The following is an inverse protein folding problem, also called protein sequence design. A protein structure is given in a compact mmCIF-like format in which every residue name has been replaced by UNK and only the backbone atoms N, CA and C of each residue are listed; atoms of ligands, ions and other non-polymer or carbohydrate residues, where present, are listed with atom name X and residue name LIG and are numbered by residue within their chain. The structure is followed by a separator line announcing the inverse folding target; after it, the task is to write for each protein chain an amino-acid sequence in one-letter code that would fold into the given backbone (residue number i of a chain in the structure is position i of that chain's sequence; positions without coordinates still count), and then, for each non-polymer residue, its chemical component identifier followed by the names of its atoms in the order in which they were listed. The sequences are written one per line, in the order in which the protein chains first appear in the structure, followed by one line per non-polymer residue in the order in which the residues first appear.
data_IF_913612618738
#
_entry.id   IF_913612618738
#
_cell.length_a   1.000
_cell.length_b   1.000
_cell.length_c   1.000
_cell.angle_alpha   90.00
_cell.angle_beta   90.00
_cell.angle_gamma   90.00
#
_symmetry.space_group_name_H-M   'P 1'
#
loop_
_entity.id
_entity.type
_entity.pdbx_description
1 polymer ?
#
# COMPACT_ATOMS: atom_id res chain seq x y z
N UNK A 1 -24.86 3.57 -8.51
CA UNK A 1 -25.44 2.37 -7.31
C UNK A 1 -26.35 3.44 -7.16
N UNK A 2 -27.88 3.23 -7.56
CA UNK A 2 -28.93 3.96 -6.67
C UNK A 2 -28.77 3.02 -5.29
N UNK A 3 -29.56 3.80 -4.76
CA UNK A 3 -30.09 2.65 -3.59
C UNK A 3 -30.58 1.41 -3.54
N UNK A 4 -31.46 1.79 -4.72
CA UNK A 4 -31.99 0.17 -4.81
C UNK A 4 -30.90 -1.23 -5.45
N UNK A 5 -30.25 -0.95 -6.42
CA UNK A 5 -29.38 -1.87 -6.61
C UNK A 5 -28.44 -2.23 -5.19
N UNK A 6 -27.94 -1.72 -4.65
CA UNK A 6 -27.21 -1.81 -3.31
C UNK A 6 -28.35 -2.69 -2.72
N UNK A 7 -29.32 -2.35 -2.11
CA UNK A 7 -30.22 -2.98 -1.61
C UNK A 7 -30.32 -4.69 -2.15
N UNK A 8 -30.63 -4.56 -3.10
CA UNK A 8 -30.45 -6.01 -4.08
C UNK A 8 -29.76 -6.77 -4.09
N UNK A 9 -28.47 -6.01 -4.02
CA UNK A 9 -26.96 -7.04 -3.59
C UNK A 9 -27.22 -7.41 -2.24
N UNK A 10 -27.45 -6.23 -1.35
CA UNK A 10 -27.07 -6.59 -0.11
C UNK A 10 -28.38 -7.72 0.22
N UNK A 11 -29.26 -8.23 -0.13
CA UNK A 11 -30.38 -8.81 0.09
C UNK A 11 -29.85 -10.57 -0.51
N UNK A 12 -29.56 -10.27 -1.93
CA UNK A 12 -28.56 -11.82 -2.30
C UNK A 12 -27.70 -12.18 -1.73
N UNK A 13 -26.94 -11.33 -1.01
CA UNK A 13 -25.73 -11.47 -0.73
C UNK A 13 -25.97 -11.97 1.46
N UNK A 14 -26.87 -11.25 1.38
CA UNK A 14 -27.45 -11.78 3.36
C UNK A 14 -27.90 -13.32 3.15
N UNK A 15 -28.54 -14.02 2.26
CA UNK A 15 -29.14 -15.20 2.01
C UNK A 15 -27.97 -16.01 2.35
N UNK A 16 -26.53 -15.91 1.93
CA UNK A 16 -25.43 -16.92 1.94
C UNK A 16 -24.57 -16.69 3.26
N UNK A 17 -25.50 -15.82 4.17
CA UNK A 17 -24.67 -15.18 5.11
C UNK A 17 -24.87 -16.41 6.49
N UNK A 18 -23.82 -16.47 7.21
CA UNK A 18 -23.50 -18.07 8.32
C UNK A 18 -24.31 -16.76 9.56
N UNK A 19 -24.05 -17.78 10.48
CA UNK A 19 -24.65 -17.41 12.04
C UNK A 19 -23.24 -16.00 12.52
N UNK A 20 -23.62 -14.99 12.90
CA UNK A 20 -23.03 -14.42 13.40
C UNK A 20 -21.83 -13.24 12.56
N UNK A 21 -22.18 -13.76 11.12
CA UNK A 21 -21.54 -12.95 10.23
C UNK A 21 -21.63 -11.11 9.80
N UNK A 22 -20.87 -10.36 9.67
CA UNK A 22 -21.57 -9.64 8.98
C UNK A 22 -21.49 -9.82 7.27
N UNK A 23 -22.13 -8.65 6.25
CA UNK A 23 -22.11 -8.57 4.97
C UNK A 23 -21.73 -6.81 4.33
N UNK A 24 -20.85 -6.92 3.54
CA UNK A 24 -21.01 -5.59 2.62
C UNK A 24 -21.22 -6.70 1.22
N UNK A 25 -21.63 -5.02 0.32
CA UNK A 25 -21.02 -4.96 -1.06
C UNK A 25 -20.26 -3.90 -1.51
N UNK A 26 -19.25 -4.53 -2.47
CA UNK A 26 -17.94 -3.24 -2.98
C UNK A 26 -18.90 -1.87 -4.03
N UNK A 27 -18.70 -0.92 -3.60
CA UNK A 27 -19.68 -0.19 -4.88
C UNK A 27 -19.25 -0.23 -6.19
N UNK A 28 -17.95 -0.66 -6.45
CA UNK A 28 -17.38 -0.61 -7.50
C UNK A 28 -17.78 -2.32 -8.46
N UNK A 29 -17.62 -2.03 -9.32
CA UNK A 29 -18.13 -3.43 -10.52
C UNK A 29 -17.66 -3.58 -11.87
N UNK A 30 -17.22 -4.91 -11.77
CA UNK A 30 -16.71 -5.40 -13.39
C UNK A 30 -17.22 -6.08 -14.26
N UNK A 31 -17.11 -5.36 -15.63
CA UNK A 31 -18.56 -6.06 -17.23
C UNK A 31 -17.95 -7.22 -16.95
N UNK A 32 -18.95 -8.17 -17.02
CA UNK A 32 -18.72 -9.29 -17.85
C UNK A 32 -20.01 -9.67 -19.00
N UNK A 33 -19.61 -10.19 -19.93
CA UNK A 33 -20.66 -9.81 -21.15
C UNK A 33 -21.61 -9.08 -20.57
N UNK A 34 -21.78 -7.93 -20.31
CA UNK A 34 -22.81 -7.13 -20.72
C UNK A 34 -23.71 -6.51 -18.94
N UNK A 35 -23.09 -7.65 -18.23
CA UNK A 35 -23.61 -7.82 -16.56
C UNK A 35 -22.80 -7.38 -16.03
N UNK A 36 -23.21 -6.73 -15.14
CA UNK A 36 -22.36 -5.75 -13.73
C UNK A 36 -22.31 -7.03 -12.53
N UNK A 37 -20.34 -7.28 -12.31
CA UNK A 37 -20.61 -7.94 -11.86
C UNK A 37 -19.79 -7.40 -9.93
N UNK A 38 -20.28 -7.51 -8.96
CA UNK A 38 -19.62 -6.64 -7.73
C UNK A 38 -19.23 -7.76 -6.69
N UNK A 39 -18.17 -7.59 -6.08
CA UNK A 39 -17.63 -7.98 -4.66
C UNK A 39 -18.42 -8.03 -3.91
N UNK A 40 -18.52 -8.83 -3.33
CA UNK A 40 -19.36 -8.70 -1.82
C UNK A 40 -18.69 -9.83 -0.56
N UNK A 41 -18.54 -9.40 0.41
CA UNK A 41 -17.53 -9.99 1.47
C UNK A 41 -18.14 -10.00 2.64
N UNK A 42 -18.21 -11.40 3.60
CA UNK A 42 -18.56 -12.05 4.85
C UNK A 42 -17.35 -11.79 5.88
N UNK A 43 -17.83 -10.81 6.85
CA UNK A 43 -17.12 -10.52 7.74
C UNK A 43 -17.47 -11.09 8.86
N UNK A 44 -16.35 -11.67 9.87
CA UNK A 44 -16.14 -12.08 11.65
C UNK A 44 -15.34 -11.37 12.05
N UNK A 45 -15.89 -10.63 13.35
CA UNK A 45 -14.92 -9.91 13.80
C UNK A 45 -14.31 -8.65 13.20
N UNK A 46 -14.73 -8.29 12.04
CA UNK A 46 -14.70 -7.35 11.25
C UNK A 46 -13.31 -7.68 10.70
N UNK A 47 -12.69 -9.27 10.66
CA UNK A 47 -12.18 -9.86 9.49
C UNK A 47 -12.53 -10.28 7.91
N UNK A 48 -12.55 -10.47 6.91
CA UNK A 48 -13.28 -10.98 5.57
C UNK A 48 -13.19 -12.52 5.91
N UNK A 49 -14.09 -13.27 6.25
CA UNK A 49 -14.08 -14.72 5.99
C UNK A 49 -14.70 -15.38 5.05
N UNK A 50 -15.23 -15.19 3.66
CA UNK A 50 -15.23 -15.33 2.64
C UNK A 50 -16.04 -14.15 1.47
N UNK A 51 -16.01 -14.59 0.29
CA UNK A 51 -16.35 -13.53 -0.43
C UNK A 51 -17.76 -13.99 -1.19
N UNK A 52 -18.49 -13.29 -2.54
CA UNK A 52 -19.07 -13.60 -3.49
C UNK A 52 -19.19 -12.37 -4.00
N UNK A 53 -19.56 -13.15 -5.66
CA UNK A 53 -19.50 -12.04 -6.65
C UNK A 53 -20.82 -12.17 -7.05
N UNK A 54 -21.67 -10.78 -7.08
CA UNK A 54 -23.05 -11.16 -7.61
C UNK A 54 -23.24 -10.41 -8.40
N UNK A 55 -24.36 -9.94 -9.35
CA UNK A 55 -24.94 -9.23 -10.53
C UNK A 55 -26.83 -9.19 -10.06
N UNK A 56 -27.15 -8.34 -10.15
CA UNK A 56 -28.57 -7.72 -10.22
C UNK A 56 -29.36 -8.70 -10.64
N UNK A 57 -28.81 -9.42 -12.07
CA UNK A 57 -29.59 -10.28 -12.56
C UNK A 57 -29.34 -11.73 -11.97
N UNK A 58 -29.70 -12.77 -12.82
CA UNK A 58 -28.91 -14.39 -12.38
C UNK A 58 -27.63 -14.21 -12.74
N UNK A 59 -26.70 -15.23 -11.56
CA UNK A 59 -25.15 -15.16 -11.08
C UNK A 59 -25.02 -16.42 -12.32
N UNK A 60 -24.00 -16.04 -13.42
CA UNK A 60 -23.40 -17.32 -13.66
C UNK A 60 -22.38 -17.44 -12.82
N UNK A 61 -21.94 -19.06 -12.87
CA UNK A 61 -20.34 -19.12 -12.22
C UNK A 61 -19.08 -18.48 -12.74
N UNK A 62 -19.36 -19.20 -14.24
CA UNK A 62 -18.35 -18.65 -15.18
C UNK A 62 -17.86 -17.13 -15.23
N UNK A 63 -19.00 -16.43 -15.37
CA UNK A 63 -18.74 -14.70 -15.09
C UNK A 63 -18.51 -14.39 -13.89
N UNK A 64 -18.69 -15.00 -13.04
CA UNK A 64 -18.38 -14.52 -11.57
C UNK A 64 -17.05 -14.85 -10.95
N UNK A 65 -16.42 -15.75 -11.66
CA UNK A 65 -15.27 -16.38 -11.64
C UNK A 65 -14.13 -15.51 -12.53
N UNK A 66 -15.20 -14.63 -13.26
CA UNK A 66 -14.17 -13.91 -14.44
C UNK A 66 -13.63 -12.56 -13.76
N UNK A 67 -14.96 -11.91 -13.16
CA UNK A 67 -14.90 -11.00 -12.45
C UNK A 67 -14.31 -10.93 -11.13
N UNK A 68 -14.12 -12.07 -10.49
CA UNK A 68 -13.26 -12.20 -9.17
C UNK A 68 -12.07 -12.02 -9.37
N UNK A 69 -11.47 -12.32 -10.48
CA UNK A 69 -9.90 -11.61 -10.85
C UNK A 69 -9.52 -10.12 -10.70
N UNK A 70 -10.31 -9.60 -11.06
CA UNK A 70 -9.90 -8.48 -11.28
C UNK A 70 -10.19 -7.38 -10.00
N UNK A 71 -12.22 -8.01 -9.50
CA UNK A 71 -12.57 -6.98 -8.14
C UNK A 71 -11.51 -7.74 -7.21
N UNK A 72 -11.35 -8.68 -7.35
CA UNK A 72 -10.49 -9.25 -6.07
C UNK A 72 -9.21 -8.42 -5.67
N UNK A 73 -8.12 -8.48 -7.06
CA UNK A 73 -6.52 -7.90 -7.11
C UNK A 73 -6.89 -6.09 -7.09
N UNK A 74 -7.71 -5.34 -7.56
CA UNK A 74 -8.39 -4.29 -7.48
C UNK A 74 -8.83 -3.97 -5.46
N UNK A 75 -9.43 -4.65 -4.92
CA UNK A 75 -9.90 -4.25 -3.64
C UNK A 75 -8.33 -4.43 -2.47
N UNK A 76 -8.13 -5.74 -2.42
CA UNK A 76 -7.16 -6.19 -2.23
C UNK A 76 -5.92 -5.37 -1.99
N UNK A 77 -4.91 -5.08 -2.99
CA UNK A 77 -3.99 -4.26 -3.61
C UNK A 77 -4.29 -2.54 -3.03
N UNK A 78 -5.46 -2.18 -3.69
CA UNK A 78 -5.93 -0.88 -3.03
C UNK A 78 -6.00 -0.57 -1.07
N UNK A 79 -6.54 -1.59 -1.02
CA UNK A 79 -6.65 -2.21 1.00
C UNK A 79 -5.17 -2.03 1.18
N UNK A 80 -4.05 -2.52 0.60
CA UNK A 80 -2.58 -2.68 0.95
C UNK A 80 -2.39 -1.25 1.01
N UNK A 81 -2.54 -0.55 -0.62
CA UNK A 81 -2.17 0.91 -0.56
C UNK A 81 -2.65 1.49 0.43
N UNK A 82 -3.51 1.73 0.61
CA UNK A 82 -4.47 2.49 2.08
C UNK A 82 -3.77 2.28 3.09
N UNK A 83 -3.75 1.06 3.55
CA UNK A 83 -3.10 0.97 4.69
C UNK A 83 -2.01 1.21 5.57
N UNK A 84 -0.65 0.99 4.56
CA UNK A 84 0.61 1.06 4.09
C UNK A 84 0.44 2.80 4.25
N UNK A 85 0.00 3.63 3.13
CA UNK A 85 0.05 4.79 2.50
C UNK A 85 -0.23 5.56 3.64
N UNK A 86 -1.58 5.48 4.97
CA UNK A 86 -2.14 6.18 5.64
C UNK A 86 -1.27 6.75 6.71
N UNK A 87 0.21 5.78 7.44
CA UNK A 87 1.11 5.74 8.01
C UNK A 87 1.97 6.50 7.49
N UNK A 88 2.63 6.16 6.36
CA UNK A 88 3.20 7.13 5.61
C UNK A 88 3.06 8.67 5.92
N UNK A 89 1.82 8.79 4.98
CA UNK A 89 1.13 10.30 4.89
C UNK A 89 1.28 11.18 6.25
N UNK A 90 1.62 10.55 7.34
CA UNK A 90 1.28 11.05 8.88
C UNK A 90 2.73 11.43 9.30
N UNK A 91 3.85 11.32 8.45
CA UNK A 91 4.77 11.60 9.17
C UNK A 91 4.94 12.96 8.28
N UNK A 92 5.28 14.02 8.97
CA UNK A 92 5.65 15.61 9.42
C UNK A 92 6.87 15.81 8.31
N UNK A 93 7.00 16.61 7.27
CA UNK A 93 8.17 16.97 6.47
C UNK A 93 8.96 17.48 7.26
N UNK A 94 8.85 18.20 8.86
CA UNK A 94 9.25 19.32 9.83
C UNK A 94 10.68 17.88 10.37
N UNK A 95 10.19 16.77 10.28
CA UNK A 95 10.85 16.00 10.95
C UNK A 95 12.59 15.56 9.67
N UNK A 96 12.28 15.89 8.85
CA UNK A 96 13.80 15.74 7.51
C UNK A 96 14.13 17.03 7.54
N UNK A 97 12.64 18.05 7.00
CA UNK A 97 13.54 19.40 6.23
C UNK A 97 14.20 20.11 7.66
N UNK A 98 13.98 19.91 9.06
CA UNK A 98 14.42 20.66 10.10
C UNK A 98 15.62 20.31 10.13
N UNK A 99 15.76 18.77 10.66
CA UNK A 99 17.79 18.36 10.81
C UNK A 99 18.28 18.58 9.12
N UNK A 100 18.08 18.68 7.61
CA UNK A 100 19.12 18.97 6.91
C UNK A 100 18.70 20.35 6.80
N UNK A 101 18.11 21.16 7.27
CA UNK A 101 18.60 22.74 6.71
C UNK A 101 19.96 22.83 8.09
N UNK A 102 20.12 22.69 9.11
CA UNK A 102 21.16 22.04 10.19
C UNK A 102 22.37 22.35 8.87
N UNK A 103 23.50 23.44 9.25
CA UNK A 103 24.62 23.32 8.28
C UNK A 103 26.20 22.45 9.21
N UNK A 104 26.20 20.94 7.92
CA UNK A 104 27.48 20.42 8.58
C UNK A 104 28.77 20.97 8.21
N UNK A 105 29.27 21.57 9.19
CA UNK A 105 30.68 22.21 9.00
C UNK A 105 31.76 21.29 9.50
N UNK A 106 31.41 19.99 9.96
CA UNK A 106 32.39 19.27 10.57
C UNK A 106 33.23 18.43 9.33
N UNK A 107 34.45 18.41 9.90
CA UNK A 107 35.54 17.30 8.38
C UNK A 107 35.04 16.13 8.68
N UNK A 108 34.31 15.61 9.28
CA UNK A 108 34.00 14.01 9.76
C UNK A 108 32.88 13.52 8.48
N UNK A 109 33.58 12.26 7.23
CA UNK A 109 33.40 11.91 6.13
C UNK A 109 31.58 11.19 6.95
N UNK A 110 31.26 10.61 7.59
CA UNK A 110 30.34 9.29 8.31
C UNK A 110 29.20 10.57 8.58
N UNK A 111 29.82 11.83 9.17
CA UNK A 111 28.54 13.26 9.26
C UNK A 111 28.05 13.02 7.75
N UNK A 112 28.69 13.79 6.80
CA UNK A 112 27.89 14.11 5.62
C UNK A 112 27.60 13.00 5.18
N UNK A 113 28.36 12.00 4.76
CA UNK A 113 27.44 10.43 4.18
C UNK A 113 25.88 10.63 5.13
N UNK A 114 25.96 10.19 6.08
CA UNK A 114 25.01 10.01 7.26
C UNK A 114 23.54 11.51 6.75
N UNK A 115 24.01 12.31 6.04
CA UNK A 115 23.16 13.89 6.03
C UNK A 115 22.80 13.42 4.67
N UNK A 116 23.63 12.59 3.93
CA UNK A 116 22.97 12.59 2.37
C UNK A 116 22.36 11.42 2.76
N UNK A 117 22.58 10.63 2.87
CA UNK A 117 21.53 9.40 3.35
C UNK A 117 19.78 9.72 4.51
N UNK A 118 20.50 10.63 4.92
CA UNK A 118 18.85 11.32 5.44
C UNK A 118 18.66 11.94 4.50
N UNK A 119 18.90 12.59 3.77
CA UNK A 119 18.14 13.70 2.50
C UNK A 119 17.52 12.29 0.95
N UNK A 120 18.41 11.41 1.05
CA UNK A 120 17.77 10.22 0.08
C UNK A 120 16.60 9.91 1.16
N UNK A 121 16.07 9.59 2.21
CA UNK A 121 15.30 8.82 3.17
C UNK A 121 14.05 10.18 2.61
N UNK A 122 14.52 11.47 3.15
CA UNK A 122 13.50 12.39 2.77
C UNK A 122 12.76 12.40 1.08
N UNK A 123 13.73 12.11 0.29
CA UNK A 123 13.26 11.95 -1.08
C UNK A 123 12.45 11.13 -1.43
N UNK A 124 13.10 9.83 -0.81
CA UNK A 124 11.79 8.46 -0.80
C UNK A 124 10.38 8.64 -0.30
N UNK A 125 10.40 9.24 1.14
CA UNK A 125 9.58 9.93 1.69
C UNK A 125 8.38 10.93 0.64
N UNK A 126 9.14 11.71 -0.17
CA UNK A 126 8.22 12.57 -0.70
C UNK A 126 7.94 12.02 -1.99
N UNK A 127 8.50 10.70 -2.63
CA UNK A 127 7.64 9.91 -3.76
C UNK A 127 6.40 9.14 -3.06
N UNK A 128 7.03 8.88 -2.06
CA UNK A 128 5.89 8.30 -1.66
C UNK A 128 4.24 8.91 -1.24
N UNK A 129 4.41 10.14 -0.31
CA UNK A 129 3.75 11.16 -0.13
C UNK A 129 3.06 11.13 -1.64
N UNK A 130 3.63 11.35 -2.98
CA UNK A 130 2.77 11.85 -3.99
C UNK A 130 2.44 10.38 -4.70
N UNK A 131 3.06 9.81 -4.62
CA UNK A 131 2.45 7.84 -4.96
C UNK A 131 0.87 7.94 -4.51
N UNK A 132 0.93 8.00 -3.06
CA UNK A 132 -0.14 7.06 -2.05
C UNK A 132 -1.31 8.47 -2.51
N UNK A 133 -0.96 10.19 -2.76
CA UNK A 133 -2.00 10.79 -3.12
C UNK A 133 -2.53 10.80 -3.99
N UNK A 134 -1.73 10.59 -5.19
CA UNK A 134 -2.10 10.36 -6.79
C UNK A 134 -3.19 9.43 -7.02
N UNK A 135 -3.01 8.31 -6.17
CA UNK A 135 -3.39 6.84 -6.02
C UNK A 135 -4.88 7.17 -5.78
N UNK A 136 -4.79 8.34 -4.44
CA UNK A 136 -5.58 8.33 -3.53
C UNK A 136 -7.10 9.05 -4.42
N UNK A 137 -6.90 10.28 -4.81
CA UNK A 137 -7.12 11.02 -5.69
C UNK A 137 -7.98 10.67 -7.21
N UNK A 138 -6.77 9.40 -7.08
CA UNK A 138 -7.53 8.59 -8.70
C UNK A 138 -9.00 7.97 -8.14
N UNK A 139 -8.34 7.20 -7.01
CA UNK A 139 -9.47 6.46 -6.51
C UNK A 139 -10.81 6.77 -6.18
N UNK A 140 -10.42 8.00 -5.20
CA UNK A 140 -11.79 8.74 -4.61
C UNK A 140 -12.33 9.88 -6.01
N UNK A 141 -11.58 10.21 -7.06
CA UNK A 141 -12.11 11.02 -7.80
C UNK A 141 -12.83 10.95 -9.48
N UNK A 142 -12.06 9.49 -9.97
CA UNK A 142 -12.31 8.84 -10.65
C UNK A 142 -13.40 7.30 -10.49
N UNK A 143 -12.48 6.80 -9.56
CA UNK A 143 -13.12 5.09 -9.51
C UNK A 143 -14.12 4.67 -8.87
N UNK A 144 -14.39 5.97 -8.03
CA UNK A 144 -15.79 5.92 -6.99
C UNK A 144 -16.61 6.32 -7.57
N UNK A 145 -16.43 7.21 -8.11
CA UNK A 145 -17.25 8.22 -9.31
C UNK A 145 -18.23 7.33 -10.68
N UNK A 146 -17.19 6.83 -10.68
CA UNK A 146 -17.68 6.17 -12.09
C UNK A 146 -18.09 4.64 -12.26
N UNK A 147 -17.25 4.36 -11.08
CA UNK A 147 -17.92 2.47 -10.12
C UNK A 147 -17.72 1.57 -11.01
N UNK A 148 -17.37 1.62 -12.39
CA UNK A 148 -16.85 0.48 -13.13
C UNK A 148 -15.30 0.97 -13.33
N UNK A 149 -14.89 -0.49 -12.87
CA UNK A 149 -13.47 -1.03 -13.05
C UNK A 149 -13.28 -1.41 -14.69
N UNK A 150 -11.92 -1.26 -14.64
CA UNK A 150 -11.94 -1.66 -16.37
C UNK A 150 -10.12 -1.79 -16.17
N UNK A 151 -9.65 -2.63 -17.18
CA UNK A 151 -8.21 -3.54 -16.76
C UNK A 151 -7.42 -1.84 -16.62
N UNK A 152 -6.96 -0.97 -17.21
CA UNK A 152 -6.57 0.27 -16.73
C UNK A 152 -6.73 0.25 -14.88
N UNK A 153 -7.66 0.57 -14.36
CA UNK A 153 -7.36 0.72 -13.65
C UNK A 153 -7.05 -0.60 -12.68
N UNK A 154 -6.98 -1.63 -12.90
CA UNK A 154 -6.28 -2.78 -12.20
C UNK A 154 -5.07 -2.77 -12.94
N UNK A 155 -4.48 -2.42 -13.72
CA UNK A 155 -3.21 -2.07 -14.05
C UNK A 155 -2.16 -0.92 -13.03
N UNK A 156 -2.94 -0.17 -13.30
CA UNK A 156 -2.50 1.47 -12.04
C UNK A 156 -2.47 0.59 -10.65
N UNK A 157 -3.39 0.03 -10.12
CA UNK A 157 -3.64 -0.37 -9.31
C UNK A 157 -2.04 -1.53 -9.10
N UNK A 158 -1.78 -2.01 -9.85
CA UNK A 158 -0.74 -2.94 -9.95
C UNK A 158 0.58 -1.91 -9.71
N UNK A 159 0.55 -1.46 -10.62
CA UNK A 159 1.74 -0.83 -10.67
C UNK A 159 2.35 0.56 -9.29
N UNK A 160 1.43 0.63 -8.68
CA UNK A 160 0.95 1.65 -7.59
C UNK A 160 1.43 1.04 -6.49
N UNK A 161 1.10 -0.47 -5.99
CA UNK A 161 0.85 -1.44 -5.19
C UNK A 161 3.07 -1.64 -5.44
N UNK A 162 3.47 -1.99 -6.59
CA UNK A 162 4.85 -2.13 -7.03
C UNK A 162 5.72 -0.90 -6.69
N UNK A 163 5.72 -0.13 -6.82
CA UNK A 163 6.32 1.38 -6.38
C UNK A 163 6.43 1.44 -4.72
N UNK A 164 5.39 1.11 -4.35
CA UNK A 164 5.19 1.32 -3.07
C UNK A 164 5.58 0.05 -2.48
N UNK A 165 5.57 -1.02 -2.70
CA UNK A 165 6.89 -2.05 -2.35
C UNK A 165 8.41 -1.73 -2.05
N UNK A 166 9.09 -0.75 -3.54
CA UNK A 166 10.11 -0.64 -3.99
C UNK A 166 10.76 0.47 -3.14
N UNK A 167 9.31 1.31 -3.05
CA UNK A 167 10.25 2.54 -2.32
C UNK A 167 10.22 2.14 -0.94
N UNK A 168 9.27 1.16 0.03
CA UNK A 168 9.61 0.66 1.28
C UNK A 168 11.27 -0.08 1.28
N UNK A 169 11.54 -0.74 0.12
CA UNK A 169 12.32 -1.62 0.30
C UNK A 169 14.07 -0.73 0.29
N UNK A 170 14.18 0.23 -0.61
CA UNK A 170 15.11 1.38 -1.05
C UNK A 170 15.10 2.17 0.51
N UNK A 171 13.97 2.42 1.36
CA UNK A 171 14.07 3.17 2.41
C UNK A 171 14.92 2.36 3.68
N UNK A 172 14.02 0.76 3.83
CA UNK A 172 14.94 0.03 4.77
C UNK A 172 16.24 -0.07 4.29
N UNK A 173 16.24 -0.29 3.13
CA UNK A 173 18.21 -0.51 2.63
C UNK A 173 18.36 0.34 3.15
N UNK A 174 18.40 1.85 2.83
CA UNK A 174 19.39 2.73 3.50
C UNK A 174 19.42 2.97 4.86
N UNK A 175 18.18 2.64 5.56
CA UNK A 175 18.20 2.31 7.33
C UNK A 175 19.30 1.36 7.62
N UNK A 176 19.17 0.48 6.97
CA UNK A 176 20.67 -1.01 7.42
C UNK A 176 21.89 -0.59 7.14
N UNK A 177 21.54 0.01 5.52
CA UNK A 177 22.88 -0.40 5.16
C UNK A 177 24.16 1.02 5.51
N UNK A 178 23.58 2.22 5.88
CA UNK A 178 23.55 3.09 6.05
C UNK A 178 23.62 4.08 7.67
N UNK A 179 23.22 2.84 8.46
CA UNK A 179 23.11 3.05 9.52
C UNK A 179 23.48 3.76 10.81
N UNK A 180 24.80 3.44 10.61
CA UNK A 180 25.94 4.18 11.28
C UNK A 180 26.71 5.43 10.91
N UNK A 181 26.57 5.96 9.56
CA UNK A 181 26.22 7.12 9.19
C UNK A 181 25.07 8.09 9.89
N UNK A 182 24.01 7.64 9.28
CA UNK A 182 22.89 8.08 9.89
C UNK A 182 22.74 8.72 11.48
N UNK A 183 23.53 7.58 12.14
CA UNK A 183 23.73 7.65 13.56
C UNK A 183 24.46 9.05 14.06
N UNK A 184 26.10 9.17 13.23
CA UNK A 184 26.58 9.97 13.12
C UNK A 184 26.40 11.08 13.02
N UNK A 185 25.57 11.71 12.24
CA UNK A 185 24.69 12.83 11.91
C UNK A 185 23.72 13.17 12.75
N UNK A 186 22.96 12.18 13.29
CA UNK A 186 22.16 12.23 14.74
C UNK A 186 23.06 13.04 15.62
N UNK A 187 24.65 12.20 15.81
CA UNK A 187 24.77 12.72 17.18
C UNK A 187 25.82 13.94 16.57
N UNK A 188 25.73 14.20 15.68
CA UNK A 188 26.24 15.62 15.24
C UNK A 188 25.58 16.80 15.53
N UNK A 189 24.14 16.20 15.05
CA UNK A 189 22.71 17.25 15.30
C UNK A 189 22.91 17.59 16.65
N UNK A 190 22.94 17.07 17.73
CA UNK A 190 23.20 17.43 19.10
C UNK A 190 23.93 17.96 19.81
N UNK A 191 24.90 18.34 18.79
CA UNK A 191 25.81 19.13 19.48
C UNK A 191 25.92 20.45 18.76
N UNK A 192 25.08 20.56 17.65
CA UNK A 192 24.61 22.31 17.52
C UNK A 192 24.02 22.86 18.49
N UNK A 193 23.88 24.27 18.67
CA UNK A 193 23.06 25.10 19.17
C UNK A 193 21.55 24.97 18.51
N UNK A 194 21.57 24.74 17.31
CA UNK A 194 19.82 24.39 16.73
C UNK A 194 19.63 23.33 17.01
N UNK A 195 19.51 22.27 17.84
CA UNK A 195 19.29 21.15 18.24
C UNK A 195 18.00 21.22 18.87
N UNK A 196 17.96 22.34 20.32
CA UNK A 196 17.07 22.59 20.80
C UNK A 196 15.61 23.15 19.89
N UNK A 197 15.80 23.86 19.16
CA UNK A 197 15.29 24.33 18.28
C UNK A 197 14.27 23.54 16.93
N UNK A 198 15.32 22.17 16.89
CA UNK A 198 13.96 21.59 15.73
C UNK A 198 12.75 21.63 16.93
N UNK A 199 12.49 21.32 18.03
CA UNK A 199 10.99 20.72 18.68
C UNK A 199 11.38 19.25 18.69
N UNK A 200 10.68 19.03 19.99
CA UNK A 200 10.25 17.25 20.38
C UNK A 200 10.62 16.43 19.56
N UNK A 201 9.41 16.43 18.19
CA UNK A 201 9.30 15.61 16.99
C UNK A 201 9.92 15.14 16.42
N UNK A 202 10.81 16.03 15.81
CA UNK A 202 11.96 16.19 15.21
C UNK A 202 13.05 15.26 15.71
N UNK A 203 13.30 15.91 17.25
CA UNK A 203 14.47 15.69 17.93
C UNK A 203 14.24 13.54 18.15
N UNK A 204 12.90 13.24 18.51
CA UNK A 204 12.26 11.71 18.66
C UNK A 204 12.49 11.24 17.56
N UNK A 205 12.21 11.93 16.28
CA UNK A 205 12.39 11.07 14.97
C UNK A 205 14.07 10.83 14.36
N UNK A 206 14.51 11.90 14.72
CA UNK A 206 16.51 11.82 13.83
C UNK A 206 16.77 10.48 15.05
N UNK A 207 16.31 10.85 16.37
CA UNK A 207 17.00 9.34 17.28
C UNK A 207 16.54 8.40 17.18
N UNK A 208 15.75 8.24 17.13
CA UNK A 208 14.61 6.84 16.85
C UNK A 208 14.66 5.88 15.23
N UNK A 209 15.06 6.85 13.89
CA UNK A 209 14.83 6.26 13.23
C UNK A 209 15.70 5.12 12.70
N UNK A 210 17.08 5.15 13.42
CA UNK A 210 17.98 4.21 13.33
C UNK A 210 17.84 2.54 14.00
N UNK A 211 16.49 2.88 14.95
CA UNK A 211 16.31 2.17 15.84
C UNK A 211 15.62 0.56 15.43
N UNK A 212 15.97 -0.18 16.21
CA UNK A 212 15.70 -1.59 15.84
C UNK A 212 16.21 -2.39 14.74
N UNK A 213 16.97 -2.58 13.87
CA UNK A 213 17.64 -3.25 13.05
C UNK A 213 17.38 -4.22 12.53
N UNK A 214 16.90 -4.91 13.72
CA UNK A 214 16.37 -6.89 13.47
C UNK A 214 15.16 -6.45 13.05
N UNK A 215 14.13 -5.73 13.63
CA UNK A 215 12.86 -5.50 12.77
C UNK A 215 12.91 -5.11 11.50
N UNK A 216 14.01 -4.17 11.36
CA UNK A 216 13.87 -3.29 9.98
C UNK A 216 14.38 -4.73 9.48
N UNK A 217 15.68 -5.52 9.40
CA UNK A 217 16.00 -7.00 8.56
C UNK A 217 14.95 -7.66 8.14
N UNK A 218 14.21 -7.80 9.38
CA UNK A 218 13.24 -8.92 9.06
C UNK A 218 12.16 -8.58 7.93
N UNK A 219 11.67 -7.29 8.11
CA UNK A 219 10.93 -6.31 7.15
C UNK A 219 11.23 -6.16 6.47
N UNK A 220 12.30 -6.12 5.36
CA UNK A 220 13.27 -6.19 4.15
C UNK A 220 12.88 -7.17 3.44
N UNK A 221 13.51 -8.48 4.44
CA UNK A 221 13.60 -9.77 4.13
C UNK A 221 11.65 -10.35 3.63
N UNK A 222 10.90 -9.99 4.28
CA UNK A 222 9.32 -9.97 3.92
C UNK A 222 9.04 -9.03 2.86
N UNK A 223 9.49 -8.50 2.18
CA UNK A 223 9.06 -7.84 1.05
C UNK A 223 9.20 -8.35 0.17
N UNK A 224 10.52 -9.46 0.12
CA UNK A 224 10.85 -10.31 -1.31
C UNK A 224 11.27 -9.47 -2.33
N UNK A 225 11.22 -8.43 -2.25
CA UNK A 225 12.21 -7.79 -3.64
C UNK A 225 12.93 -8.12 -4.26
N UNK A 226 13.11 -8.56 -5.63
CA UNK A 226 14.07 -8.64 -6.40
C UNK A 226 14.87 -7.52 -6.70
N UNK A 227 16.35 -7.63 -5.72
CA UNK A 227 16.83 -6.44 -6.45
C UNK A 227 17.72 -6.01 -7.43
N UNK A 228 17.93 -5.26 -8.25
CA UNK A 228 18.52 -4.68 -9.12
C UNK A 228 19.34 -3.29 -8.81
N UNK A 229 20.45 -3.35 -9.79
CA UNK A 229 21.32 -1.54 -9.50
C UNK A 229 20.20 -0.47 -10.12
N UNK A 230 19.71 -0.81 -11.35
CA UNK A 230 18.94 -0.26 -12.37
C UNK A 230 17.13 -0.52 -11.61
N UNK A 231 16.56 0.77 -11.63
CA UNK A 231 15.52 1.00 -10.59
C UNK A 231 14.26 0.61 -11.91
N UNK A 232 14.36 0.89 -13.00
CA UNK A 232 13.78 0.58 -14.25
C UNK A 232 13.63 -0.96 -14.26
N UNK A 233 14.67 -1.63 -14.30
CA UNK A 233 14.69 -3.08 -13.92
C UNK A 233 14.11 -3.91 -12.98
N UNK A 234 14.58 -3.00 -12.11
CA UNK A 234 13.92 -3.39 -10.52
C UNK A 234 12.86 -3.47 -10.27
N UNK A 235 12.21 -2.44 -10.88
CA UNK A 235 10.56 -2.25 -11.05
C UNK A 235 9.91 -3.32 -11.84
N UNK A 236 10.80 -3.36 -13.32
CA UNK A 236 10.02 -4.39 -13.94
C UNK A 236 10.16 -5.73 -13.34
N UNK A 237 11.21 -6.25 -12.98
CA UNK A 237 10.99 -7.48 -12.52
C UNK A 237 10.55 -7.84 -10.78
N UNK A 238 9.75 -6.61 -10.55
CA UNK A 238 8.73 -7.17 -9.17
C UNK A 238 7.57 -7.05 -9.41
N UNK A 239 7.34 -6.29 -10.57
CA UNK A 239 6.21 -6.20 -11.38
C UNK A 239 6.04 -7.26 -12.34
N UNK A 240 6.46 -8.02 -12.64
CA UNK A 240 6.54 -9.41 -13.41
C UNK A 240 6.08 -10.47 -12.00
N UNK A 241 6.56 -10.20 -10.93
CA UNK A 241 6.89 -11.24 -10.07
C UNK A 241 5.63 -11.10 -9.32
N UNK A 242 5.40 -10.15 -8.88
CA UNK A 242 3.79 -9.54 -8.12
C UNK A 242 2.53 -10.53 -8.76
N UNK A 243 2.39 -10.08 -10.24
CA UNK A 243 1.43 -10.46 -10.96
C UNK A 243 1.25 -11.82 -10.54
N UNK A 244 2.54 -13.04 -11.13
CA UNK A 244 2.48 -13.94 -11.16
C UNK A 244 1.97 -14.10 -9.15
N UNK A 245 2.39 -13.94 -7.89
CA UNK A 245 2.30 -14.24 -7.01
C UNK A 245 0.46 -14.19 -6.78
N UNK A 246 -0.07 -12.46 -7.45
CA UNK A 246 -1.20 -12.34 -6.88
C UNK A 246 -2.54 -13.27 -7.66
N UNK A 247 -1.98 -13.84 -9.34
CA UNK A 247 -2.64 -14.85 -9.49
C UNK A 247 -2.69 -16.00 -8.58
N UNK A 248 -1.62 -16.45 -8.18
CA UNK A 248 -2.17 -17.61 -7.06
C UNK A 248 -2.50 -17.58 -5.90
N UNK A 249 -2.41 -15.97 -5.80
CA UNK A 249 -3.50 -15.57 -4.29
C UNK A 249 -4.91 -15.56 -4.51
N UNK A 250 -5.33 -15.17 -5.82
CA UNK A 250 -6.73 -15.25 -6.65
C UNK A 250 -7.28 -16.12 -6.97
N UNK A 251 -6.23 -17.50 -7.60
CA UNK A 251 -6.75 -18.44 -7.40
C UNK A 251 -7.27 -19.23 -5.34
N UNK A 252 -6.39 -19.33 -4.71
CA UNK A 252 -6.38 -19.70 -3.66
C UNK A 252 -7.26 -19.25 -3.01
N UNK A 253 -7.99 -17.81 -3.33
CA UNK A 253 -9.12 -17.38 -3.17
C UNK A 253 -10.26 -18.28 -3.60
N UNK A 254 -10.49 -18.57 -4.41
CA UNK A 254 -11.85 -19.45 -5.02
C UNK A 254 -12.44 -20.56 -4.32
N UNK A 255 -11.52 -21.25 -3.46
CA UNK A 255 -11.90 -22.27 -2.17
C UNK A 255 -12.96 -21.25 -1.06
N UNK A 256 -12.91 -19.87 -0.90
CA UNK A 256 -13.22 -19.18 0.30
C UNK A 256 -14.87 -18.31 -0.68
N UNK A 257 -15.26 -18.80 -2.12
CA UNK A 257 -16.39 -17.95 -2.77
C UNK A 257 -17.42 -18.89 -2.18
N UNK A 258 -18.61 -17.91 -2.24
CA UNK A 258 -19.71 -18.44 -1.75
C UNK A 258 -20.62 -18.46 -3.27
N UNK A 259 -21.17 -18.88 -3.70
CA UNK A 259 -22.28 -19.06 -4.71
C UNK A 259 -23.52 -18.99 -3.76
N UNK A 260 -24.44 -17.88 -4.97
CA UNK A 260 -25.82 -18.28 -4.95
C UNK A 260 -26.24 -19.71 -4.70
N UNK A 261 -27.11 -20.68 -4.73
CA UNK A 261 -27.85 -21.83 -4.61
C UNK A 261 -29.07 -21.36 -5.33
#
# INVERSE_FOLDING_TARGET
MTDQTTQLLLKKVKKQKKWTEGVFVNPVYWMVNGKPYYMAGFTKNNQSVATAYVTPGEENREEALEAQRHLALFGDLSINIFDIGTDYLKINAAYFTKPLSISVSAADPAVHEGRDAFAELWKIQQNLSSLIKDYKNYYENDVLIRKELTEEDVQKTLETANLLTLYQYLNLKILLEKNAEIQAFASFLKTTDSWNGLGQEPQKFVQGITGNTEKMQKNLSNLNVVPDADFEKMKKLNFDKMVADNQKIIENQRQHIRYPQ
#
